data_IF_813516800906
#
_entry.id   IF_813516800906
#
_cell.length_a   1.000
_cell.length_b   1.000
_cell.length_c   1.000
_cell.angle_alpha   90.00
_cell.angle_beta   90.00
_cell.angle_gamma   90.00
#
_symmetry.space_group_name_H-M   'P 1'
#
loop_
_entity.id
_entity.type
_entity.pdbx_description
1 polymer ?
#
# COMPACT_ATOMS: atom_id res chain seq x y z
N UNK A 1 9.29 9.76 -1.47
CA UNK A 1 7.41 9.70 -1.08
C UNK A 1 7.20 11.31 -1.48
N UNK A 2 8.13 12.49 -1.73
CA UNK A 2 7.87 13.86 -1.87
C UNK A 2 8.15 14.40 -3.11
N UNK A 3 7.60 13.42 -4.34
CA UNK A 3 7.88 14.06 -5.53
C UNK A 3 6.92 14.98 -5.72
N UNK A 4 7.28 16.08 -6.61
CA UNK A 4 6.35 17.00 -7.11
C UNK A 4 4.65 16.30 -8.07
N UNK A 5 5.24 15.26 -8.85
CA UNK A 5 4.12 14.47 -9.32
C UNK A 5 2.98 13.59 -8.01
N UNK A 6 3.42 13.57 -7.18
CA UNK A 6 2.93 12.47 -6.41
C UNK A 6 1.46 13.64 -5.78
N UNK A 7 0.42 13.30 -5.77
CA UNK A 7 -0.39 14.57 -4.93
C UNK A 7 -0.05 14.79 -3.65
N UNK A 8 0.29 15.80 -2.97
CA UNK A 8 0.75 15.16 -1.36
C UNK A 8 -0.62 14.92 -0.59
N UNK A 9 -1.45 14.80 -0.46
CA UNK A 9 -2.69 13.65 0.54
C UNK A 9 -2.03 12.48 0.03
N UNK A 10 -1.77 11.67 -1.13
CA UNK A 10 -1.12 10.50 -1.34
C UNK A 10 0.41 10.24 -0.42
N UNK A 11 1.33 11.66 -1.36
CA UNK A 11 2.55 11.21 -0.48
C UNK A 11 2.09 11.09 0.98
N UNK A 12 1.24 11.83 1.98
CA UNK A 12 1.57 11.87 3.19
C UNK A 12 0.93 10.07 4.07
N UNK A 13 -0.09 9.79 3.15
CA UNK A 13 -1.00 8.61 3.29
C UNK A 13 0.14 7.58 3.16
N UNK A 14 1.24 7.67 2.05
CA UNK A 14 2.14 6.93 2.07
C UNK A 14 3.28 6.84 2.98
N UNK A 15 3.51 7.84 3.59
CA UNK A 15 4.55 8.00 4.90
C UNK A 15 3.94 7.04 5.98
N UNK A 16 2.62 7.71 6.21
CA UNK A 16 1.52 7.35 7.03
C UNK A 16 1.74 5.57 7.55
N UNK A 17 1.65 4.92 5.73
CA UNK A 17 1.74 3.55 5.64
C UNK A 17 2.94 2.82 5.90
N UNK A 18 3.85 4.08 5.49
CA UNK A 18 5.23 3.50 6.00
C UNK A 18 5.81 3.53 7.73
N UNK A 19 5.17 4.22 8.54
CA UNK A 19 5.47 3.92 9.55
C UNK A 19 4.32 3.63 10.65
N UNK A 20 3.52 2.65 9.88
CA UNK A 20 2.04 1.90 10.08
C UNK A 20 1.09 2.86 11.42
N UNK A 21 0.78 4.24 10.67
CA UNK A 21 0.27 5.22 11.39
C UNK A 21 -1.08 5.42 10.83
N UNK A 22 -1.72 4.78 9.94
CA UNK A 22 -3.14 4.63 9.00
C UNK A 22 -3.63 4.22 10.02
N UNK A 23 -5.13 4.56 10.13
CA UNK A 23 -6.29 4.18 10.67
C UNK A 23 -6.85 2.70 10.31
N UNK A 24 -6.20 1.86 10.81
CA UNK A 24 -6.87 0.71 10.59
C UNK A 24 -6.95 -0.06 11.50
N UNK A 25 -8.33 -1.56 11.65
CA UNK A 25 -8.91 -1.55 13.15
C UNK A 25 -8.03 -2.51 14.01
N UNK A 26 -6.87 -2.90 13.60
CA UNK A 26 -5.60 -3.11 14.58
C UNK A 26 -4.97 -1.66 15.36
N UNK A 27 -4.82 -1.16 14.40
CA UNK A 27 -3.72 0.34 15.30
C UNK A 27 -5.04 0.66 15.77
N UNK A 28 -6.12 1.18 15.86
CA UNK A 28 -6.88 1.51 16.58
C UNK A 28 -6.97 1.19 17.91
N UNK A 29 -7.36 -0.53 17.94
CA UNK A 29 -7.01 -1.10 18.85
C UNK A 29 -6.01 -1.34 19.47
N UNK A 30 -5.03 -0.80 18.91
CA UNK A 30 -3.57 -1.10 19.93
C UNK A 30 -3.45 0.37 20.69
N UNK A 31 -4.47 1.58 20.43
CA UNK A 31 -4.60 2.80 21.01
C UNK A 31 -5.73 3.10 21.91
N UNK A 32 -6.20 1.16 22.25
CA UNK A 32 -7.29 1.22 23.83
C UNK A 32 -8.38 1.38 23.02
N UNK A 33 -8.52 1.26 22.07
CA UNK A 33 -10.13 1.36 21.44
C UNK A 33 -10.84 -0.24 21.46
N UNK A 34 -11.43 -0.43 21.79
CA UNK A 34 -12.26 -1.65 21.66
C UNK A 34 -13.48 -1.39 20.45
N UNK A 35 -13.36 -2.21 19.15
CA UNK A 35 -13.76 -2.65 18.60
C UNK A 35 -13.42 -3.84 17.47
N UNK A 36 -14.76 -4.34 16.61
CA UNK A 36 -14.71 -5.41 15.83
C UNK A 36 -13.91 -5.05 14.74
N UNK A 37 -13.05 -6.30 14.27
CA UNK A 37 -11.73 -6.19 13.71
C UNK A 37 -12.48 -6.52 12.33
N UNK A 38 -13.25 -6.08 11.19
CA UNK A 38 -13.16 -7.11 9.89
C UNK A 38 -12.28 -6.49 8.42
N UNK A 39 -11.67 -6.94 7.70
CA UNK A 39 -11.02 -6.43 6.29
C UNK A 39 -12.25 -6.24 5.64
N UNK A 40 -12.51 -5.66 4.64
CA UNK A 40 -13.69 -5.13 3.81
C UNK A 40 -13.39 -5.65 2.64
N UNK A 41 -11.83 -5.58 2.03
CA UNK A 41 -11.42 -6.08 0.96
C UNK A 41 -11.30 -8.28 0.95
N UNK A 42 -11.79 -8.67 1.94
CA UNK A 42 -11.56 -10.26 1.80
C UNK A 42 -13.07 -10.64 2.63
N UNK A 43 -13.35 -11.81 1.69
CA UNK A 43 -14.83 -12.52 2.00
C UNK A 43 -15.07 -13.36 3.37
N UNK A 44 -13.38 -13.76 3.95
CA UNK A 44 -12.88 -13.97 4.85
C UNK A 44 -12.83 -12.85 6.09
N UNK A 45 -13.72 -13.25 7.36
CA UNK A 45 -13.55 -12.25 8.77
C UNK A 45 -12.10 -12.21 9.26
N UNK A 46 -11.00 -11.60 8.07
CA UNK A 46 -9.72 -11.87 8.25
C UNK A 46 -9.59 -10.12 9.59
N UNK A 47 -8.43 -10.22 10.03
CA UNK A 47 -8.61 -9.16 11.24
C UNK A 47 -7.60 -7.44 10.16
N UNK A 48 -8.64 -6.49 9.82
CA UNK A 48 -7.68 -5.75 9.08
C UNK A 48 -6.45 -4.85 9.87
N UNK A 49 -5.59 -5.06 9.63
CA UNK A 49 -3.86 -4.72 9.47
C UNK A 49 -3.50 -4.03 8.49
N UNK A 50 -2.48 -3.19 8.58
CA UNK A 50 -1.68 -2.66 7.72
C UNK A 50 -1.88 -3.75 6.80
N UNK A 51 -0.64 -4.68 7.27
CA UNK A 51 -0.11 -5.84 6.32
C UNK A 51 -1.04 -6.84 5.67
N UNK A 52 -2.16 -6.90 6.08
CA UNK A 52 -3.12 -7.77 5.68
C UNK A 52 -3.78 -6.82 4.34
N UNK A 53 -4.18 -5.27 4.73
CA UNK A 53 -5.19 -4.87 3.68
C UNK A 53 -3.90 -3.87 2.57
N UNK A 54 -2.47 -4.07 2.53
CA UNK A 54 -1.65 -3.37 1.68
C UNK A 54 -1.13 -4.35 1.01
N UNK A 55 -0.93 -5.78 1.77
CA UNK A 55 0.03 -6.71 0.91
C UNK A 55 -0.85 -7.98 1.17
N UNK A 56 -1.38 -8.96 1.59
CA UNK A 56 -1.74 -10.20 1.97
C UNK A 56 -3.77 -10.06 1.72
N UNK A 57 -4.32 -9.60 1.34
CA UNK A 57 -5.86 -9.59 0.94
C UNK A 57 -6.02 -10.10 -0.64
N UNK A 58 -6.76 -10.28 -0.51
CA UNK A 58 -7.36 -11.26 -2.47
C UNK A 58 -7.35 -10.18 -3.42
N UNK A 59 -8.13 -8.87 -3.09
CA UNK A 59 -8.00 -7.72 -4.13
C UNK A 59 -6.31 -7.33 -4.32
N UNK A 60 -5.86 -7.45 -3.18
CA UNK A 60 -4.30 -6.42 -3.23
C UNK A 60 -2.96 -7.47 -3.69
N UNK A 61 -3.54 -8.65 -3.45
CA UNK A 61 -2.40 -9.95 -3.97
C UNK A 61 -2.91 -9.52 -5.18
N UNK A 62 -3.90 -9.53 -6.15
CA UNK A 62 -4.62 -10.02 -7.62
C UNK A 62 -3.67 -8.09 -8.19
N UNK A 63 -4.36 -7.37 -7.57
CA UNK A 63 -3.89 -5.73 -7.92
C UNK A 63 -2.73 -5.67 -8.01
N UNK A 64 -1.74 -6.60 -7.15
CA UNK A 64 -0.35 -6.25 -7.29
C UNK A 64 0.51 -7.43 -8.06
N UNK A 65 -0.66 -8.59 -8.20
CA UNK A 65 0.04 -9.52 -9.66
C UNK A 65 -0.25 -8.91 -10.70
N UNK A 66 -1.27 -8.28 -10.89
CA UNK A 66 -1.42 -7.53 -12.40
C UNK A 66 -0.38 -6.57 -12.46
N UNK A 67 0.05 -5.72 -11.55
CA UNK A 67 1.02 -4.40 -11.86
C UNK A 67 2.41 -5.14 -12.14
N UNK A 68 3.00 -6.42 -11.22
CA UNK A 68 3.72 -7.03 -11.41
C UNK A 68 4.22 -7.87 -12.93
N UNK A 69 3.00 -8.13 -13.51
CA UNK A 69 3.44 -8.46 -14.99
C UNK A 69 3.21 -7.60 -15.78
N UNK A 70 2.35 -6.47 -15.76
CA UNK A 70 2.84 -5.11 -16.70
C UNK A 70 3.64 -4.34 -17.03
N UNK A 71 4.81 -4.34 -15.42
CA UNK A 71 5.55 -3.31 -15.27
C UNK A 71 7.15 -4.50 -15.18
N UNK A 72 7.04 -5.99 -15.61
CA UNK A 72 8.26 -6.91 -15.21
C UNK A 72 8.80 -6.84 -13.86
N UNK A 73 8.14 -6.58 -12.96
CA UNK A 73 8.76 -6.35 -11.77
C UNK A 73 8.64 -7.47 -10.68
N UNK A 74 9.48 -7.78 -10.06
CA UNK A 74 9.65 -9.11 -9.14
C UNK A 74 8.13 -8.92 -7.70
N UNK A 75 7.87 -9.96 -7.54
CA UNK A 75 6.75 -9.72 -7.00
C UNK A 75 7.21 -10.21 -5.40
N UNK A 76 7.79 -8.77 -4.93
CA UNK A 76 8.77 -9.17 -3.38
C UNK A 76 7.48 -7.86 -2.79
N UNK A 77 6.23 -8.01 -2.19
CA UNK A 77 5.28 -7.24 -1.34
C UNK A 77 4.87 -7.39 0.09
N UNK A 78 6.32 -7.35 0.67
CA UNK A 78 6.02 -6.81 2.22
C UNK A 78 6.63 -5.15 2.18
N UNK A 79 5.87 -4.74 3.32
CA UNK A 79 5.55 -3.36 3.61
C UNK A 79 7.26 -2.53 3.24
N UNK A 80 8.29 -3.59 4.45
CA UNK A 80 9.86 -2.80 4.18
C UNK A 80 10.97 -2.95 3.03
N UNK A 81 10.03 -4.50 2.19
CA UNK A 81 10.87 -4.45 1.10
C UNK A 81 10.29 -3.44 -0.12
N UNK A 82 9.50 -2.79 -0.03
CA UNK A 82 8.73 -1.92 -0.80
C UNK A 82 9.06 -0.66 -0.70
N UNK A 83 9.39 -0.61 0.14
CA UNK A 83 9.62 1.16 0.81
C UNK A 83 11.34 0.86 0.54
N UNK A 84 12.02 -0.27 1.10
CA UNK A 84 13.68 -0.43 0.74
C UNK A 84 14.34 -0.93 -0.20
N UNK A 85 13.25 -1.61 -1.09
CA UNK A 85 14.59 -2.38 -2.39
C UNK A 85 13.54 -2.13 -3.87
N UNK A 86 12.04 -1.98 -3.85
CA UNK A 86 11.80 -1.97 -4.71
C UNK A 86 11.12 -0.60 -5.21
N UNK A 87 10.86 0.49 -4.48
CA UNK A 87 10.14 1.80 -4.92
C UNK A 87 11.88 2.62 -4.82
N UNK A 88 13.13 2.44 -4.14
CA UNK A 88 14.57 3.08 -4.05
C UNK A 88 14.71 2.27 -5.74
N UNK A 89 14.96 1.52 -6.30
CA UNK A 89 15.12 1.08 -7.42
C UNK A 89 14.59 1.58 -8.85
N UNK A 90 13.38 2.03 -8.83
CA UNK A 90 12.33 2.90 -9.96
C UNK A 90 13.62 4.03 -10.24
N UNK A 91 14.10 4.35 -11.53
CA UNK A 91 14.46 5.84 -11.72
C UNK A 91 13.57 6.53 -11.64
N UNK A 92 12.84 7.09 -10.72
CA UNK A 92 11.49 8.32 -11.15
C UNK A 92 12.00 9.58 -12.16
N UNK A 93 13.30 9.90 -12.23
CA UNK A 93 13.89 10.84 -13.27
C UNK A 93 13.32 10.03 -14.72
N UNK A 94 13.01 9.02 -14.82
CA UNK A 94 12.23 8.49 -16.15
C UNK A 94 10.94 8.74 -16.05
N UNK A 95 10.17 8.76 -17.38
CA UNK A 95 8.61 8.92 -17.49
C UNK A 95 8.35 7.45 -16.76
N UNK A 96 8.45 6.67 -17.30
CA UNK A 96 8.07 5.01 -16.73
C UNK A 96 8.16 4.89 -15.44
N UNK A 97 9.45 6.12 -14.74
CA UNK A 97 9.72 5.77 -13.15
C UNK A 97 8.54 6.08 -12.37
N UNK A 98 7.85 7.58 -13.22
CA UNK A 98 7.35 8.71 -12.73
C UNK A 98 5.86 7.59 -12.52
N UNK A 99 5.34 7.43 -13.76
CA UNK A 99 4.17 6.93 -14.37
C UNK A 99 3.93 5.47 -13.01
N UNK A 100 4.91 4.32 -13.08
CA UNK A 100 4.91 3.28 -12.67
C UNK A 100 4.54 3.62 -10.80
N UNK A 101 5.61 4.52 -10.37
CA UNK A 101 5.23 5.16 -8.79
C UNK A 101 4.36 5.59 -8.57
N UNK A 102 3.68 6.36 -9.10
CA UNK A 102 2.11 7.31 -9.48
C UNK A 102 1.08 6.13 -9.12
N UNK A 103 1.15 5.22 -10.21
CA UNK A 103 -0.25 4.13 -9.94
C UNK A 103 0.05 3.42 -8.89
N UNK A 104 1.09 2.92 -8.27
CA UNK A 104 1.38 2.61 -7.08
C UNK A 104 0.86 3.11 -6.44
N UNK A 105 1.43 4.24 -5.87
CA UNK A 105 0.84 5.52 -4.75
C UNK A 105 -0.31 5.30 -5.02
N UNK A 106 -1.34 5.50 -6.50
CA UNK A 106 -3.05 5.49 -6.11
C UNK A 106 -3.59 4.23 -5.92
N UNK A 107 -2.66 3.16 -6.43
CA UNK A 107 -3.21 1.62 -5.69
C UNK A 107 -3.41 1.59 -4.30
N UNK A 108 -2.55 1.87 -3.65
CA UNK A 108 -2.33 1.66 -2.11
C UNK A 108 -3.83 2.86 -1.60
N UNK A 109 -3.91 3.89 -2.25
CA UNK A 109 -4.48 5.26 -1.88
C UNK A 109 -5.99 4.06 -1.91
N UNK A 110 -6.80 3.85 -2.87
CA UNK A 110 -8.09 3.56 -3.16
C UNK A 110 -8.39 2.11 -2.60
N UNK A 111 -7.47 1.23 -2.54
CA UNK A 111 -7.40 -0.12 -1.64
C UNK A 111 -7.92 0.48 0.14
N UNK A 112 -7.27 1.95 0.31
CA UNK A 112 -7.38 2.41 1.89
C UNK A 112 -8.99 3.02 1.91
N UNK A 113 -8.90 3.86 0.52
CA UNK A 113 -10.53 4.37 0.71
C UNK A 113 -11.83 2.99 0.70
N UNK A 114 -11.67 1.93 0.21
CA UNK A 114 -12.61 0.49 -0.19
C UNK A 114 -13.14 0.49 0.89
#
# INVERSE_FOLDING_TARGET
IWSSFIPTRIAFFIWKAAFNGISVDKNIQHRGISLASKCRCCPNSNIESLKHLMFQGEVVTNSWGYFSNVFNLPTCWDMPSLLDNNLGKININTHFGMVTTTIAALTLWHIWLS
#
